data_IF_200100432231
#
_entry.id   IF_200100432231
#
_cell.length_a   1.000
_cell.length_b   1.000
_cell.length_c   1.000
_cell.angle_alpha   90.00
_cell.angle_beta   90.00
_cell.angle_gamma   90.00
#
_symmetry.space_group_name_H-M   'P 1'
#
loop_
_entity.id
_entity.type
_entity.pdbx_description
1 polymer ?
#
# COMPACT_ATOMS: atom_id res chain seq x y z
N UNK A 1 14.80 0.74 -13.72
CA UNK A 1 15.56 0.56 -13.28
C UNK A 1 15.70 0.77 -11.63
N UNK A 2 15.69 1.69 -10.95
CA UNK A 2 15.79 1.97 -9.24
C UNK A 2 14.93 0.85 -8.68
N UNK A 3 13.89 0.27 -8.71
CA UNK A 3 13.28 -1.05 -8.76
C UNK A 3 13.67 -2.52 -8.31
N UNK A 4 14.24 -3.03 -9.57
CA UNK A 4 14.81 -4.49 -9.81
C UNK A 4 16.08 -4.02 -8.93
N UNK A 5 16.86 -2.89 -8.55
CA UNK A 5 17.59 -2.92 -7.28
C UNK A 5 17.14 -2.90 -6.58
N UNK A 6 16.52 -2.33 -6.05
CA UNK A 6 16.03 -2.62 -4.41
C UNK A 6 14.93 -4.08 -4.45
N UNK A 7 14.75 -5.05 -5.40
CA UNK A 7 14.78 -6.34 -5.21
C UNK A 7 15.98 -7.18 -5.03
N UNK A 8 17.02 -7.04 -5.45
CA UNK A 8 18.01 -7.42 -5.59
C UNK A 8 18.91 -7.27 -4.18
N UNK A 9 18.55 -6.40 -4.04
CA UNK A 9 18.95 -5.74 -2.52
C UNK A 9 18.60 -6.87 -1.46
N UNK A 10 17.16 -6.50 -1.47
CA UNK A 10 16.70 -7.43 -0.66
C UNK A 10 17.10 -8.70 -0.68
N UNK A 11 16.90 -9.13 -1.79
CA UNK A 11 17.32 -11.10 -1.62
C UNK A 11 18.60 -11.15 -1.59
N UNK A 12 19.69 -9.99 -1.98
CA UNK A 12 21.50 -10.12 -1.33
C UNK A 12 21.31 -10.01 0.85
N UNK A 13 20.45 -9.18 1.01
CA UNK A 13 20.54 -9.33 2.72
C UNK A 13 19.74 -10.63 2.76
N UNK A 14 18.65 -11.32 2.44
CA UNK A 14 18.32 -12.24 3.12
C UNK A 14 19.06 -13.37 2.82
N UNK A 15 19.91 -13.79 1.60
CA UNK A 15 21.09 -14.78 1.28
C UNK A 15 22.21 -14.09 2.39
N UNK A 16 22.14 -13.03 2.64
CA UNK A 16 23.06 -12.72 3.97
C UNK A 16 22.94 -12.96 5.56
N UNK A 17 21.95 -12.67 5.67
CA UNK A 17 21.25 -13.40 6.64
C UNK A 17 21.06 -15.03 7.08
N UNK A 18 20.96 -15.48 5.99
CA UNK A 18 20.94 -17.56 5.98
C UNK A 18 22.74 -17.66 6.01
N UNK A 19 23.36 -16.79 5.21
CA UNK A 19 24.67 -16.70 5.97
C UNK A 19 25.41 -16.88 7.11
N UNK A 20 24.69 -15.86 8.21
CA UNK A 20 25.35 -15.78 9.11
C UNK A 20 24.33 -16.64 10.26
N UNK A 21 23.25 -17.36 9.73
CA UNK A 21 22.92 -17.96 10.42
C UNK A 21 23.58 -19.47 10.29
N UNK A 22 24.51 -19.89 8.96
CA UNK A 22 25.12 -20.95 8.62
C UNK A 22 26.20 -20.84 9.45
N UNK A 23 27.27 -19.67 9.03
CA UNK A 23 28.69 -19.51 10.05
C UNK A 23 28.14 -19.30 11.75
N UNK A 24 27.31 -18.55 12.26
CA UNK A 24 27.06 -19.12 13.96
C UNK A 24 26.66 -20.28 13.83
N UNK A 25 25.88 -21.34 12.89
CA UNK A 25 25.88 -23.17 13.62
C UNK A 25 27.20 -23.72 13.39
N UNK A 26 27.88 -22.91 12.69
CA UNK A 26 29.49 -23.95 12.20
C UNK A 26 29.94 -23.53 13.45
N UNK A 27 30.08 -22.19 14.03
CA UNK A 27 30.96 -21.89 14.84
C UNK A 27 30.48 -22.65 16.82
N UNK A 28 29.75 -22.24 16.51
CA UNK A 28 28.93 -23.31 17.87
C UNK A 28 29.44 -24.49 17.58
N UNK A 29 29.35 -25.44 16.37
CA UNK A 29 29.75 -27.06 16.53
C UNK A 29 31.04 -26.80 16.89
N UNK A 30 31.88 -26.00 16.43
CA UNK A 30 33.39 -25.99 16.86
C UNK A 30 33.97 -25.66 18.16
N UNK A 31 32.82 -24.48 18.62
CA UNK A 31 33.01 -24.37 20.32
C UNK A 31 32.72 -25.50 20.79
N UNK A 32 31.20 -26.26 20.62
CA UNK A 32 30.59 -27.07 21.42
C UNK A 32 31.91 -28.86 21.42
N UNK A 33 32.57 -28.97 19.89
CA UNK A 33 33.39 -29.68 19.93
C UNK A 33 34.54 -29.25 20.60
N UNK A 34 35.49 -28.55 20.68
CA UNK A 34 36.03 -28.03 21.25
C UNK A 34 36.64 -27.95 23.07
N UNK A 35 34.89 -27.43 23.51
CA UNK A 35 34.46 -27.75 24.82
C UNK A 35 34.56 -29.24 25.07
N UNK A 36 34.17 -30.17 24.60
CA UNK A 36 33.86 -31.68 24.89
C UNK A 36 35.61 -32.17 24.90
N UNK A 37 36.45 -31.79 24.55
CA UNK A 37 37.96 -32.29 24.23
C UNK A 37 38.49 -32.08 25.31
N UNK A 38 38.02 -30.26 25.84
CA UNK A 38 38.62 -30.10 27.10
C UNK A 38 38.01 -30.53 28.21
N UNK A 39 36.50 -31.18 28.42
CA UNK A 39 35.96 -31.73 29.29
C UNK A 39 36.58 -33.39 29.56
N UNK A 40 36.95 -33.97 28.11
CA UNK A 40 37.59 -35.50 28.80
C UNK A 40 38.71 -35.03 28.89
N UNK A 41 39.59 -33.92 29.09
CA UNK A 41 41.36 -34.30 29.27
C UNK A 41 40.93 -33.41 31.00
N UNK A 42 40.01 -32.77 31.31
CA UNK A 42 39.81 -32.42 33.09
C UNK A 42 39.07 -33.85 33.55
N UNK A 43 38.41 -34.63 32.94
CA UNK A 43 37.79 -35.90 33.68
C UNK A 43 39.01 -36.75 33.88
N UNK A 44 39.99 -36.50 32.45
CA UNK A 44 41.17 -37.92 32.81
C UNK A 44 42.57 -37.61 33.77
N UNK A 45 42.61 -36.27 33.82
CA UNK A 45 43.33 -35.55 35.47
C UNK A 45 42.63 -35.74 36.67
N UNK A 46 41.13 -35.31 36.86
CA UNK A 46 40.23 -35.68 37.52
C UNK A 46 40.41 -37.06 38.31
N UNK A 47 40.34 -37.91 37.21
CA UNK A 47 40.64 -39.40 37.92
C UNK A 47 41.73 -40.08 38.39
N UNK A 48 42.93 -39.00 38.31
CA UNK A 48 44.44 -39.30 38.82
C UNK A 48 44.77 -38.58 40.41
N UNK A 49 43.77 -37.42 40.90
CA UNK A 49 44.04 -36.38 41.86
C UNK A 49 43.10 -36.84 43.08
N UNK A 50 43.62 -36.63 44.21
CA UNK A 50 42.99 -36.52 45.48
C UNK A 50 42.02 -35.79 45.70
N UNK A 51 40.83 -36.03 46.64
CA UNK A 51 39.07 -35.11 46.48
C UNK A 51 39.57 -33.71 46.38
N UNK A 52 40.16 -32.84 47.13
CA UNK A 52 40.37 -31.45 46.98
C UNK A 52 40.81 -31.05 45.43
N UNK A 53 41.35 -31.35 44.69
CA UNK A 53 41.85 -31.41 43.76
C UNK A 53 40.77 -31.41 42.91
N UNK A 54 39.96 -32.42 42.76
CA UNK A 54 38.55 -33.01 41.82
C UNK A 54 37.53 -31.79 42.06
N UNK A 55 37.43 -31.23 43.72
CA UNK A 55 36.61 -30.44 43.86
C UNK A 55 36.71 -29.05 42.75
N UNK A 56 38.03 -28.26 42.64
CA UNK A 56 38.69 -27.36 42.61
C UNK A 56 38.61 -27.25 40.65
N UNK A 57 38.81 -28.89 40.56
CA UNK A 57 38.44 -28.92 38.89
C UNK A 57 36.90 -28.77 38.19
N UNK A 58 36.17 -29.21 39.12
CA UNK A 58 34.62 -29.46 38.87
C UNK A 58 33.84 -27.31 39.09
N UNK A 59 34.51 -26.71 39.90
CA UNK A 59 34.18 -25.22 40.58
C UNK A 59 34.62 -24.74 38.73
N UNK A 60 36.01 -24.84 38.48
CA UNK A 60 36.29 -24.45 37.15
C UNK A 60 35.36 -24.74 36.00
N UNK A 61 35.48 -26.02 36.06
CA UNK A 61 34.22 -26.03 34.61
C UNK A 61 32.82 -26.03 35.00
N UNK A 62 31.99 -25.86 36.37
CA UNK A 62 30.81 -25.28 36.45
C UNK A 62 30.85 -23.54 36.16
N UNK A 63 31.93 -22.69 36.16
CA UNK A 63 32.25 -21.55 36.26
C UNK A 63 32.35 -21.30 34.55
N UNK A 64 32.79 -22.10 33.69
CA UNK A 64 33.26 -22.20 32.15
C UNK A 64 31.82 -22.75 31.40
N UNK A 65 31.36 -23.42 32.36
CA UNK A 65 29.85 -24.20 31.34
C UNK A 65 28.62 -22.66 31.69
N UNK A 66 28.41 -22.50 32.96
CA UNK A 66 27.90 -20.94 33.49
C UNK A 66 28.32 -19.99 32.26
N UNK A 67 29.21 -19.51 31.48
CA UNK A 67 29.74 -18.47 30.62
C UNK A 67 29.22 -18.79 29.76
N UNK A 68 29.52 -20.28 29.18
CA UNK A 68 28.81 -20.59 27.87
C UNK A 68 27.37 -20.28 28.08
N UNK A 69 27.00 -20.91 28.68
CA UNK A 69 25.14 -20.81 29.04
C UNK A 69 24.73 -19.32 28.91
N UNK A 70 25.80 -18.68 29.48
CA UNK A 70 24.88 -17.10 29.06
C UNK A 70 25.55 -16.43 27.74
N UNK A 71 26.87 -16.86 27.16
CA UNK A 71 26.65 -16.73 25.57
C UNK A 71 25.65 -17.07 24.96
N UNK A 72 25.22 -18.05 24.98
CA UNK A 72 24.53 -18.76 24.33
C UNK A 72 23.30 -17.84 24.09
N UNK A 73 22.75 -18.04 25.78
CA UNK A 73 21.34 -17.04 26.01
C UNK A 73 21.68 -15.65 25.19
N UNK A 74 22.41 -15.29 25.28
CA UNK A 74 22.52 -13.74 25.18
C UNK A 74 22.64 -13.91 23.26
N UNK A 75 22.84 -14.95 22.62
CA UNK A 75 23.14 -14.90 21.15
C UNK A 75 21.68 -15.24 20.77
N UNK A 76 21.29 -16.09 21.42
CA UNK A 76 19.38 -16.74 21.25
C UNK A 76 19.01 -15.56 21.19
N UNK A 77 18.87 -14.63 21.95
CA UNK A 77 17.91 -13.28 22.41
C UNK A 77 17.98 -12.59 21.06
N UNK A 78 19.06 -12.56 20.29
CA UNK A 78 19.72 -11.72 19.32
C UNK A 78 18.94 -12.15 18.02
N UNK A 79 18.82 -13.65 18.12
CA UNK A 79 18.61 -14.35 17.00
C UNK A 79 17.39 -13.87 17.23
N UNK A 80 16.70 -14.13 17.76
CA UNK A 80 15.01 -14.07 17.99
C UNK A 80 14.53 -12.84 17.66
N UNK A 81 15.41 -11.91 18.28
CA UNK A 81 15.32 -10.19 17.63
C UNK A 81 14.82 -10.19 16.85
N UNK A 82 15.93 -10.28 15.89
CA UNK A 82 16.55 -10.46 14.09
C UNK A 82 15.20 -11.25 13.81
N UNK A 83 14.84 -12.70 14.16
CA UNK A 83 13.93 -12.94 13.81
C UNK A 83 12.58 -12.01 13.45
N UNK A 84 12.06 -11.77 14.55
CA UNK A 84 10.85 -11.01 15.00
C UNK A 84 10.86 -9.70 13.67
N UNK A 85 12.25 -8.86 13.98
CA UNK A 85 12.09 -7.64 12.78
C UNK A 85 12.02 -8.33 11.49
N UNK A 86 12.61 -9.47 10.96
CA UNK A 86 12.62 -10.13 9.61
C UNK A 86 11.10 -10.27 9.42
N UNK A 87 10.19 -11.22 10.18
CA UNK A 87 8.69 -11.51 9.86
C UNK A 87 7.89 -10.11 9.82
N UNK A 88 8.36 -8.96 10.28
CA UNK A 88 7.41 -7.74 10.46
C UNK A 88 7.63 -7.87 8.76
N UNK A 89 9.07 -7.30 8.92
CA UNK A 89 9.33 -6.49 7.52
C UNK A 89 8.87 -7.95 6.10
N UNK A 90 9.08 -8.90 6.36
CA UNK A 90 8.37 -10.05 5.11
C UNK A 90 7.12 -9.57 5.46
N UNK A 91 6.25 -8.77 6.25
CA UNK A 91 4.79 -8.85 6.69
C UNK A 91 4.61 -7.89 5.46
N UNK A 92 5.72 -7.01 6.14
CA UNK A 92 4.97 -5.39 5.28
C UNK A 92 5.33 -5.11 3.80
N UNK A 93 5.89 -6.21 3.10
CA UNK A 93 6.26 -6.20 1.85
C UNK A 93 5.27 -7.36 1.26
N UNK A 94 5.02 -8.23 1.95
CA UNK A 94 3.77 -9.26 1.27
C UNK A 94 2.52 -7.91 1.05
N UNK A 95 2.23 -7.27 2.21
CA UNK A 95 0.82 -6.36 1.83
C UNK A 95 1.36 -5.75 0.61
N UNK A 96 2.47 -5.06 0.81
CA UNK A 96 2.76 -3.91 0.07
C UNK A 96 2.88 -5.14 -1.47
N UNK A 97 3.19 -6.01 -2.26
CA UNK A 97 2.93 -6.97 -2.86
C UNK A 97 1.40 -6.77 -3.55
N UNK A 98 0.43 -7.21 -2.58
CA UNK A 98 -0.49 -7.54 -2.81
C UNK A 98 -1.36 -5.93 -3.41
N UNK A 99 -1.31 -5.56 -2.24
CA UNK A 99 -1.48 -3.69 -2.93
C UNK A 99 -1.65 -3.46 -4.38
N UNK A 100 -0.07 -4.02 -4.46
CA UNK A 100 0.48 -3.64 -6.56
C UNK A 100 -0.21 -4.43 -7.20
N UNK A 101 -0.79 -5.82 -6.72
CA UNK A 101 -1.26 -6.54 -7.47
C UNK A 101 -2.44 -6.18 -7.89
N UNK A 102 -3.05 -5.94 -6.49
CA UNK A 102 -4.35 -5.32 -6.41
C UNK A 102 -4.70 -4.22 -7.62
N UNK A 103 -3.88 -3.44 -7.30
CA UNK A 103 -3.70 -2.02 -8.36
C UNK A 103 -3.49 -2.22 -9.91
N UNK A 104 -2.72 -3.10 -10.05
CA UNK A 104 -2.44 -3.60 -11.61
C UNK A 104 -4.04 -4.37 -12.12
N UNK A 105 -4.47 -5.25 -11.56
CA UNK A 105 -5.92 -5.74 -11.76
C UNK A 105 -6.60 -4.46 -11.66
N UNK A 106 -6.40 -3.53 -11.01
CA UNK A 106 -7.70 -2.81 -10.97
C UNK A 106 -7.44 -1.56 -12.33
N UNK A 107 -5.96 -1.30 -12.83
CA UNK A 107 -5.90 -0.36 -13.82
C UNK A 107 -6.49 -1.16 -14.97
N UNK A 108 -6.00 -2.18 -15.18
CA UNK A 108 -6.87 -2.86 -16.21
C UNK A 108 -8.03 -3.14 -16.44
N UNK A 109 -8.70 -3.34 -15.03
CA UNK A 109 -10.41 -3.15 -15.57
C UNK A 109 -10.35 -1.74 -16.11
N UNK A 110 -9.72 -0.65 -15.28
CA UNK A 110 -10.33 0.56 -16.01
C UNK A 110 -9.99 1.06 -17.18
N UNK A 111 -9.46 0.18 -18.10
CA UNK A 111 -8.81 0.46 -18.89
C UNK A 111 -9.35 -0.62 -19.85
N UNK A 112 -10.04 -1.55 -19.87
CA UNK A 112 -10.65 -2.47 -20.35
C UNK A 112 -12.22 -2.07 -21.15
N UNK A 113 -12.78 -1.60 -20.59
CA UNK A 113 -14.46 -0.44 -20.94
C UNK A 113 -13.59 0.94 -21.61
N UNK A 114 -14.97 1.53 -22.43
CA UNK A 114 -14.22 2.89 -22.93
C UNK A 114 -16.44 3.58 -23.06
N UNK A 115 -16.87 2.76 -21.98
CA UNK A 115 -18.21 3.16 -21.74
C UNK A 115 -18.00 3.74 -20.22
N UNK A 116 -18.62 5.24 -19.83
CA UNK A 116 -18.44 6.23 -19.36
C UNK A 116 -19.28 5.83 -17.84
N UNK A 117 -19.87 4.78 -17.91
CA UNK A 117 -21.02 4.67 -16.76
C UNK A 117 -20.35 3.31 -16.49
N UNK A 118 -19.90 2.67 -17.02
CA UNK A 118 -18.69 1.06 -16.60
C UNK A 118 -17.99 2.00 -16.04
N UNK A 119 -16.99 2.62 -16.79
CA UNK A 119 -15.99 3.28 -16.13
C UNK A 119 -16.13 4.05 -14.24
N UNK A 120 -17.04 4.43 -14.40
CA UNK A 120 -17.47 5.33 -13.35
C UNK A 120 -17.75 3.90 -12.11
N UNK A 121 -18.49 2.67 -12.27
CA UNK A 121 -18.95 1.72 -11.60
C UNK A 121 -17.32 0.71 -11.33
N UNK A 122 -16.34 0.84 -12.06
CA UNK A 122 -15.03 0.35 -11.41
C UNK A 122 -14.97 1.42 -10.99
N UNK A 123 -14.48 2.42 -10.77
CA UNK A 123 -13.87 2.80 -9.63
C UNK A 123 -14.19 2.96 -8.55
N UNK A 124 -15.79 3.17 -8.39
CA UNK A 124 -16.51 3.08 -7.36
C UNK A 124 -16.32 1.79 -6.37
N UNK A 125 -16.18 0.39 -7.29
CA UNK A 125 -15.88 -0.77 -6.60
C UNK A 125 -14.54 -0.63 -6.34
N UNK A 126 -12.98 -0.08 -6.60
CA UNK A 126 -11.85 0.13 -6.83
C UNK A 126 -11.78 0.84 -5.12
N UNK A 127 -12.71 1.85 -4.96
CA UNK A 127 -12.38 2.45 -3.99
C UNK A 127 -12.65 2.30 -2.81
N UNK A 128 -13.99 1.32 -3.03
CA UNK A 128 -14.51 0.62 -1.59
C UNK A 128 -13.60 -0.80 -1.29
N UNK A 129 -13.21 -1.49 -2.94
CA UNK A 129 -12.42 -2.81 -2.34
C UNK A 129 -10.83 -2.25 -1.84
N UNK A 130 -9.98 -1.54 -2.37
CA UNK A 130 -8.52 -1.44 -2.50
C UNK A 130 -8.44 -0.31 -0.92
N UNK A 131 -9.33 0.95 -1.25
CA UNK A 131 -9.16 2.30 -0.36
C UNK A 131 -9.57 1.65 0.95
N UNK A 132 -10.75 0.93 0.79
CA UNK A 132 -11.67 0.47 1.81
C UNK A 132 -12.78 1.79 2.21
N UNK A 133 -13.47 2.65 1.48
CA UNK A 133 -13.69 4.10 1.28
C UNK A 133 -15.25 3.37 1.64
N UNK A 134 -16.20 3.66 2.71
CA UNK A 134 -17.21 3.81 3.42
C UNK A 134 -18.27 4.76 2.39
N UNK A 135 -17.81 5.90 2.49
CA UNK A 135 -18.71 6.90 2.40
C UNK A 135 -17.48 8.05 1.29
N UNK A 136 -18.15 8.18 0.14
CA UNK A 136 -17.17 9.13 -0.78
C UNK A 136 -18.28 9.75 -2.16
N UNK A 137 -17.88 10.61 -3.13
CA UNK A 137 -18.26 11.00 -3.69
C UNK A 137 -16.99 10.92 -5.09
N UNK A 138 -17.40 10.59 -6.02
CA UNK A 138 -16.66 11.38 -7.64
C UNK A 138 -16.67 12.67 -7.94
N UNK A 139 -16.61 13.30 -7.90
CA UNK A 139 -17.03 14.81 -8.89
C UNK A 139 -16.18 15.08 -10.09
N UNK A 140 -16.58 15.47 -10.98
CA UNK A 140 -16.17 16.18 -12.25
C UNK A 140 -16.30 17.50 -12.57
N UNK A 141 -15.80 18.26 -13.24
CA UNK A 141 -15.99 19.89 -13.73
C UNK A 141 -17.10 19.33 -14.92
N UNK A 142 -18.18 20.34 -14.51
CA UNK A 142 -19.18 20.51 -15.93
C UNK A 142 -18.79 21.51 -17.14
N UNK A 143 -18.43 21.47 -17.76
CA UNK A 143 -17.91 22.10 -18.93
C UNK A 143 -19.18 22.90 -19.35
N UNK A 144 -20.42 23.27 -18.61
CA UNK A 144 -20.67 24.44 -18.85
C UNK A 144 -21.10 25.24 -17.53
N UNK A 145 -21.24 24.83 -16.73
CA UNK A 145 -21.33 26.01 -15.27
C UNK A 145 -19.67 25.97 -14.84
N UNK A 146 -18.94 25.32 -14.76
CA UNK A 146 -17.44 25.43 -14.26
C UNK A 146 -17.43 24.87 -12.77
N UNK A 147 -18.75 24.27 -12.54
CA UNK A 147 -18.79 23.37 -11.00
C UNK A 147 -18.26 22.71 -10.87
N UNK A 148 -18.29 21.44 -9.74
CA UNK A 148 -18.01 20.15 -9.52
C UNK A 148 -19.39 19.77 -9.10
N UNK A 149 -19.04 18.32 -10.33
CA UNK A 149 -20.95 17.84 -10.11
C UNK A 149 -20.64 16.22 -9.79
N UNK A 150 -21.27 15.69 -8.62
CA UNK A 150 -21.07 14.68 -8.14
C UNK A 150 -22.04 13.48 -9.40
N UNK A 151 -20.84 13.03 -10.03
CA UNK A 151 -21.11 11.72 -11.26
C UNK A 151 -21.36 10.20 -10.40
N UNK A 152 -20.90 10.16 -9.53
CA UNK A 152 -20.69 8.62 -8.45
C UNK A 152 -20.78 8.77 -7.13
N UNK A 153 -21.33 8.22 -6.69
CA UNK A 153 -21.39 8.34 -5.21
C UNK A 153 -21.73 7.08 -4.41
N UNK A 154 -21.32 6.67 -2.83
CA UNK A 154 -21.12 5.57 -2.33
C UNK A 154 -21.35 6.05 -1.10
N UNK A 155 -22.24 5.52 -0.17
CA UNK A 155 -22.60 5.99 1.37
C UNK A 155 -23.38 7.05 1.30
N UNK A 156 -24.08 7.98 0.56
CA UNK A 156 -24.71 9.27 0.19
C UNK A 156 -25.57 9.37 -0.94
N UNK A 157 -26.47 9.46 -0.12
CA UNK A 157 -27.86 9.93 -1.31
C UNK A 157 -27.66 10.70 -2.59
N UNK A 158 -27.85 10.39 -3.85
CA UNK A 158 -27.66 11.52 -5.15
C UNK A 158 -28.07 12.33 -4.57
N UNK A 159 -29.59 13.19 -4.30
CA UNK A 159 -30.28 13.89 -4.01
C UNK A 159 -28.88 15.08 -2.93
N UNK A 160 -28.35 14.34 -1.96
CA UNK A 160 -27.65 15.19 -1.18
C UNK A 160 -25.87 15.50 -1.73
N UNK A 161 -25.84 15.05 -2.48
CA UNK A 161 -24.35 14.95 -3.12
C UNK A 161 -23.95 16.38 -3.76
N UNK A 162 -22.59 16.74 -3.25
CA UNK A 162 -22.36 18.17 -2.89
C UNK A 162 -22.02 18.57 -4.53
N UNK A 163 -22.12 19.92 -4.53
CA UNK A 163 -22.18 20.81 -5.69
C UNK A 163 -21.36 21.75 -5.20
N UNK A 164 -20.04 22.05 -5.77
CA UNK A 164 -18.86 23.11 -5.53
C UNK A 164 -18.54 23.65 -6.41
N UNK A 165 -18.12 25.15 -5.97
CA UNK A 165 -17.46 26.09 -7.23
C UNK A 165 -16.04 25.36 -7.10
N UNK A 166 -15.31 25.84 -7.96
CA UNK A 166 -13.77 25.90 -8.41
C UNK A 166 -13.23 26.52 -7.47
N UNK A 167 -12.17 26.64 -6.15
CA UNK A 167 -12.18 26.95 -5.29
C UNK A 167 -12.37 27.27 -4.05
N UNK A 168 -13.80 26.73 -4.09
CA UNK A 168 -14.42 26.90 -2.57
C UNK A 168 -14.67 25.66 -1.45
N UNK A 169 -13.90 26.08 -0.24
CA UNK A 169 -14.30 24.97 0.61
C UNK A 169 -12.57 23.90 0.15
N UNK A 170 -12.69 22.69 0.72
CA UNK A 170 -11.33 21.84 0.32
C UNK A 170 -11.56 21.43 -1.19
N UNK A 171 -12.85 20.34 -1.29
CA UNK A 171 -13.12 20.09 -2.66
C UNK A 171 -12.51 20.95 -3.62
N UNK A 172 -13.03 22.71 -3.83
CA UNK A 172 -12.61 23.81 -4.56
C UNK A 172 -11.05 23.79 -5.09
N UNK A 173 -10.83 24.00 -3.56
CA UNK A 173 -9.17 24.10 -3.72
C UNK A 173 -8.42 23.05 -4.18
N UNK A 174 -8.75 21.69 -3.79
CA UNK A 174 -7.81 20.72 -4.19
C UNK A 174 -8.11 21.11 -6.01
N UNK A 175 -9.12 21.25 -6.34
CA UNK A 175 -9.29 21.35 -7.55
C UNK A 175 -8.62 21.66 -8.28
N UNK A 176 -8.26 23.25 -7.74
CA UNK A 176 -7.76 24.70 -7.94
C UNK A 176 -6.22 24.67 -8.40
N UNK A 177 -5.80 24.05 -7.06
CA UNK A 177 -4.62 23.67 -6.61
C UNK A 177 -3.08 22.16 -7.32
N UNK A 178 -4.57 21.50 -7.57
CA UNK A 178 -4.29 20.26 -8.14
C UNK A 178 -3.51 19.53 -6.88
N UNK A 179 -3.40 20.02 -5.60
CA UNK A 179 -2.57 19.16 -4.74
C UNK A 179 -3.48 18.43 -4.06
N UNK A 180 -3.14 17.01 -3.22
CA UNK A 180 -4.19 16.14 -2.87
C UNK A 180 -4.23 16.82 -1.42
N UNK A 181 -5.44 16.56 -0.67
CA UNK A 181 -5.78 16.91 0.79
C UNK A 181 -5.73 15.28 1.37
N UNK A 182 -5.00 15.31 2.79
CA UNK A 182 -5.43 14.73 3.45
C UNK A 182 -5.59 15.59 4.80
N UNK A 183 -6.79 14.62 5.73
CA UNK A 183 -6.88 15.40 7.42
C UNK A 183 -5.58 14.54 8.11
N UNK A 184 -5.40 15.54 8.98
CA UNK A 184 -4.33 14.79 9.53
C UNK A 184 -4.70 14.17 11.28
N UNK A 185 -5.74 14.19 10.91
CA UNK A 185 -6.58 13.53 12.46
C UNK A 185 -7.54 12.91 12.22
N UNK A 186 -7.35 11.78 12.42
CA UNK A 186 -9.05 10.59 11.74
C UNK A 186 -9.46 10.49 13.03
N UNK A 187 -8.78 10.54 14.39
CA UNK A 187 -10.11 10.13 15.20
C UNK A 187 -10.60 10.64 15.97
N UNK A 188 -10.62 12.06 15.15
CA UNK A 188 -11.64 13.28 15.94
C UNK A 188 -12.84 12.93 14.97
N UNK A 189 -13.87 12.25 15.98
CA UNK A 189 -15.12 12.19 14.92
C UNK A 189 -15.77 12.97 14.86
N UNK A 190 -15.85 13.88 13.47
CA UNK A 190 -16.58 15.08 13.01
C UNK A 190 -17.55 14.68 12.31
N UNK A 191 -18.53 15.51 13.02
CA UNK A 191 -20.23 15.60 11.92
C UNK A 191 -19.81 15.34 10.60
N UNK A 192 -20.67 14.43 10.26
CA UNK A 192 -20.48 14.34 8.84
C UNK A 192 -20.60 15.75 7.90
N UNK A 193 -19.81 15.81 7.18
CA UNK A 193 -20.19 17.36 6.54
C UNK A 193 -19.65 16.77 4.79
N UNK A 194 -20.09 17.19 3.95
CA UNK A 194 -20.11 16.84 2.42
C UNK A 194 -19.06 17.89 1.83
N UNK A 195 -18.98 18.96 2.49
CA UNK A 195 -18.09 20.14 1.99
C UNK A 195 -16.71 19.75 2.39
N UNK A 196 -16.30 19.03 3.56
CA UNK A 196 -15.10 18.79 4.51
C UNK A 196 -14.80 17.28 4.54
N UNK A 197 -14.19 16.82 2.89
CA UNK A 197 -13.85 15.37 3.26
C UNK A 197 -12.69 15.23 4.46
N UNK A 198 -12.27 13.90 4.31
CA UNK A 198 -11.21 13.55 5.09
C UNK A 198 -10.08 13.43 4.25
N UNK A 199 -10.36 12.97 2.95
CA UNK A 199 -9.28 12.52 2.02
C UNK A 199 -10.03 13.55 0.97
N UNK A 200 -9.10 14.61 -0.52
CA UNK A 200 -9.45 14.67 -1.27
C UNK A 200 -8.52 14.83 -2.38
N UNK A 201 -8.53 13.57 -3.52
CA UNK A 201 -7.66 13.79 -4.48
C UNK A 201 -7.79 14.17 -5.89
N UNK A 202 -6.97 14.64 -6.49
CA UNK A 202 -7.43 15.47 -7.69
C UNK A 202 -7.05 14.41 -8.97
N UNK A 203 -8.58 14.52 -9.86
CA UNK A 203 -8.24 13.61 -11.24
C UNK A 203 -8.00 14.61 -12.11
N UNK A 204 -6.34 14.07 -12.69
CA UNK A 204 -5.41 15.38 -13.23
C UNK A 204 -5.16 14.25 -14.81
N UNK A 205 -5.44 14.94 -15.56
CA UNK A 205 -4.87 15.04 -16.96
C UNK A 205 -3.40 15.77 -17.23
N UNK A 206 -2.39 15.29 -17.27
CA UNK A 206 -0.72 15.90 -17.23
C UNK A 206 -1.26 17.27 -16.14
N UNK A 207 -1.24 18.36 -16.38
CA UNK A 207 -1.66 19.56 -15.99
C UNK A 207 -2.70 19.99 -15.51
N UNK A 208 -3.89 19.36 -15.94
CA UNK A 208 -5.49 19.58 -16.01
C UNK A 208 -6.15 18.66 -14.82
N UNK A 209 -6.45 19.54 -13.63
CA UNK A 209 -7.69 18.63 -13.14
C UNK A 209 -9.09 18.61 -13.59
N UNK A 210 -9.56 17.60 -13.90
CA UNK A 210 -11.01 17.20 -14.73
C UNK A 210 -12.17 16.91 -13.79
N UNK A 211 -11.41 16.89 -12.28
CA UNK A 211 -12.43 16.44 -11.34
C UNK A 211 -11.67 15.78 -9.77
N UNK A 212 -12.26 15.61 -9.22
CA UNK A 212 -12.22 14.59 -7.58
C UNK A 212 -12.30 13.84 -7.36
N UNK A 213 -12.03 12.83 -6.04
CA UNK A 213 -12.18 11.48 -5.49
C UNK A 213 -12.34 12.57 -4.07
N UNK A 214 -13.46 12.63 -3.57
CA UNK A 214 -13.96 12.97 -1.72
C UNK A 214 -14.15 11.59 -1.31
N UNK A 215 -13.33 11.62 -0.91
CA UNK A 215 -13.71 10.40 0.73
C UNK A 215 -14.22 10.80 2.09
N UNK A 216 -15.27 10.56 2.47
CA UNK A 216 -15.91 11.45 4.03
C UNK A 216 -15.68 10.35 4.88
N UNK A 217 -15.57 8.87 4.61
CA UNK A 217 -15.32 7.63 5.61
C UNK A 217 -14.94 6.51 5.15
N UNK A 218 -13.93 5.73 5.99
CA UNK A 218 -13.07 5.02 6.19
C UNK A 218 -13.72 3.28 6.75
N UNK A 219 -13.84 1.88 5.94
CA UNK A 219 -14.28 1.35 6.58
C UNK A 219 -13.74 0.58 8.10
N UNK A 220 -12.36 0.99 7.65
CA UNK A 220 -11.27 0.24 9.01
C UNK A 220 -11.27 1.91 9.78
N UNK A 221 -11.35 2.28 10.66
CA UNK A 221 -10.65 3.38 11.46
C UNK A 221 -9.34 2.99 11.62
N UNK A 222 -8.88 4.08 10.72
CA UNK A 222 -7.04 4.20 10.79
C UNK A 222 -6.49 5.98 11.84
N UNK A 223 -5.97 5.64 12.56
CA UNK A 223 -5.42 7.00 13.64
C UNK A 223 -4.67 7.77 12.65
N UNK A 224 -4.30 7.92 11.59
CA UNK A 224 -3.44 8.19 10.24
C UNK A 224 -3.54 7.58 8.94
N UNK A 225 -2.58 8.58 7.82
CA UNK A 225 -2.80 7.71 6.79
C UNK A 225 -0.99 7.34 6.65
N UNK A 226 -0.96 6.18 6.19
CA UNK A 226 0.71 5.69 5.84
C UNK A 226 1.09 6.35 4.39
N UNK A 227 2.28 6.03 4.13
CA UNK A 227 3.02 6.53 2.72
C UNK A 227 2.76 5.53 1.48
N UNK A 228 2.18 4.12 2.54
CA UNK A 228 1.55 3.46 1.26
C UNK A 228 0.17 3.62 0.92
N UNK A 229 -0.95 4.36 1.66
CA UNK A 229 -1.85 5.09 1.71
C UNK A 229 -2.07 6.10 0.55
N UNK A 230 -0.95 7.24 0.70
CA UNK A 230 -0.74 8.14 -0.46
C UNK A 230 -0.47 7.88 -1.39
N UNK A 231 0.45 6.72 -1.55
CA UNK A 231 0.57 6.37 -2.78
C UNK A 231 -0.33 5.60 -3.98
N UNK A 232 -1.04 4.24 -3.26
CA UNK A 232 -2.72 3.90 -3.68
C UNK A 232 -3.49 4.90 -3.72
N UNK A 233 -3.48 5.56 -2.98
CA UNK A 233 -4.85 6.92 -3.25
C UNK A 233 -4.56 7.83 -4.81
N UNK A 234 -3.20 8.08 -4.72
CA UNK A 234 -2.67 9.19 -6.21
C UNK A 234 -2.60 7.91 -7.24
N UNK A 235 -1.86 7.28 -7.11
CA UNK A 235 -2.28 5.66 -7.90
C UNK A 235 -3.35 5.65 -8.59
N UNK A 236 -4.55 4.94 -7.36
CA UNK A 236 -6.16 5.34 -8.51
C UNK A 236 -6.80 6.51 -8.86
N UNK A 237 -6.43 7.71 -8.31
CA UNK A 237 -6.68 8.98 -8.96
C UNK A 237 -6.12 9.28 -10.47
N UNK A 238 -4.95 8.39 -10.92
CA UNK A 238 -4.14 8.60 -12.07
C UNK A 238 -5.03 7.79 -12.78
N UNK A 239 -5.07 6.48 -12.91
CA UNK A 239 -5.28 5.39 -13.50
C UNK A 239 -7.21 5.65 -13.71
N UNK A 240 -8.12 6.41 -12.84
CA UNK A 240 -9.44 6.75 -13.03
C UNK A 240 -9.96 7.84 -13.41
N UNK A 241 -9.01 8.81 -13.53
CA UNK A 241 -8.36 9.93 -14.60
C UNK A 241 -8.75 9.81 -15.74
N UNK A 242 -7.04 9.15 -16.10
CA UNK A 242 -7.12 8.41 -17.67
C UNK A 242 -7.92 8.09 -18.06
N UNK A 243 -9.21 6.81 -17.24
CA UNK A 243 -10.08 5.99 -18.15
C UNK A 243 -11.39 6.86 -17.96
N UNK A 244 -11.42 7.74 -16.90
CA UNK A 244 -12.79 9.14 -16.99
C UNK A 244 -12.64 9.75 -18.04
N UNK A 245 -11.43 10.15 -18.56
CA UNK A 245 -10.87 11.48 -19.80
C UNK A 245 -11.23 10.32 -21.18
N UNK A 246 -10.72 9.12 -21.35
CA UNK A 246 -11.32 8.49 -22.65
C UNK A 246 -12.62 8.25 -22.63
N UNK A 247 -13.15 7.72 -22.05
CA UNK A 247 -14.34 7.20 -22.07
C UNK A 247 -15.68 8.47 -22.15
N UNK A 248 -15.70 9.54 -21.97
CA UNK A 248 -15.62 11.17 -22.06
C UNK A 248 -15.40 11.18 -23.48
N UNK A 249 -14.38 11.40 -24.04
CA UNK A 249 -13.87 11.49 -25.28
C UNK A 249 -14.36 10.75 -25.93
N UNK A 250 -14.63 9.66 -26.04
CA UNK A 250 -15.03 8.38 -26.66
C UNK A 250 -16.18 8.40 -26.74
N UNK A 251 -16.98 8.77 -26.30
CA UNK A 251 -18.43 9.00 -25.72
C UNK A 251 -18.71 10.78 -26.62
N UNK A 252 -18.17 11.10 -26.51
CA UNK A 252 -18.25 12.62 -27.39
C UNK A 252 -18.11 12.41 -28.90
N UNK A 253 -17.26 11.84 -29.12
CA UNK A 253 -16.87 11.67 -30.32
C UNK A 253 -17.89 10.54 -31.25
N UNK A 254 -18.57 9.23 -30.62
CA UNK A 254 -19.51 8.27 -31.02
C UNK A 254 -20.88 9.66 -31.26
N UNK A 255 -20.88 10.48 -30.35
CA UNK A 255 -22.30 11.31 -30.77
C UNK A 255 -21.97 11.92 -32.14
N UNK A 256 -21.30 12.64 -31.85
CA UNK A 256 -20.87 13.61 -33.06
C UNK A 256 -20.55 12.73 -34.41
N UNK A 257 -20.14 11.10 -34.87
CA UNK A 257 -20.62 10.65 -35.46
C UNK A 257 -21.46 10.53 -35.91
N UNK A 258 -22.70 10.07 -34.99
CA UNK A 258 -24.03 9.33 -35.06
C UNK A 258 -24.93 11.04 -35.71
N UNK A 259 -24.59 11.88 -35.45
CA UNK A 259 -24.99 13.15 -35.47
C UNK A 259 -24.73 13.68 -37.00
N UNK A 260 -23.49 13.20 -37.44
CA UNK A 260 -22.92 13.58 -39.03
C UNK A 260 -23.83 12.43 -39.61
N UNK A 261 -23.38 11.47 -39.51
CA UNK A 261 -24.44 10.40 -39.69
C UNK A 261 -26.09 10.76 -40.31
N UNK A 262 -26.56 10.76 -39.13
CA UNK A 262 -28.29 11.31 -39.68
C UNK A 262 -28.32 12.05 -40.46
N UNK A 263 -27.71 13.29 -40.23
CA UNK A 263 -27.11 14.50 -41.05
C UNK A 263 -26.95 14.32 -42.77
N UNK A 264 -25.75 12.88 -42.54
CA UNK A 264 -25.73 12.16 -43.86
C UNK A 264 -27.31 11.83 -44.83
N UNK A 265 -27.38 10.85 -44.36
CA UNK A 265 -28.66 10.29 -44.36
C UNK A 265 -30.00 11.13 -45.01
N UNK A 266 -30.10 11.88 -44.25
CA UNK A 266 -31.14 13.19 -44.18
C UNK A 266 -31.03 13.82 -45.56
N UNK A 267 -29.95 13.97 -46.14
CA UNK A 267 -29.34 14.65 -47.44
C UNK A 267 -29.72 13.74 -48.37
N UNK A 268 -29.08 12.40 -48.25
CA UNK A 268 -29.68 11.35 -49.11
C UNK A 268 -31.21 11.13 -49.36
N UNK A 269 -32.07 11.35 -48.84
CA UNK A 269 -33.17 11.23 -49.04
C UNK A 269 -34.06 12.22 -49.68
N UNK A 270 -34.32 11.88 -50.76
CA UNK A 270 -34.88 13.20 -52.15
C UNK A 270 -35.91 13.28 -51.62
N UNK A 271 -36.25 14.46 -51.60
CA UNK A 271 -37.90 14.81 -51.32
C UNK A 271 -38.90 14.03 -52.65
N UNK A 272 -39.49 12.83 -52.03
CA UNK A 272 -40.71 12.22 -53.04
C UNK A 272 -40.84 13.49 -53.79
N UNK A 273 -41.00 13.38 -54.77
CA UNK A 273 -42.06 14.21 -55.81
C UNK A 273 -43.66 13.66 -56.15
#
# INVERSE_FOLDING_TARGET
MDKEISYANKADEFIQMFKKGEEFTKELLKENEKLRFRIAQLEETASRSGDEVRIKLYEERIGLLEAELKSFKDKFLQVEEENKDFASKYLDVEEENNNLANLYVASYQLHSTLDFSEVLRIVVEIAINLIGAEKFAVLLIDDKTNDLIAVATEGIQPADAPRVKIGDGVIGRVTKDGESFFADDLSVIRDFNLLEPIVCIPLKIKEHVIGVIAIYKLLVQKSGFTNVDYELFNLLAGHAATAIFSSKLYTQSERKLTTIQSFLDLLKEKPKR
#
